data_IF_883949743815
#
_entry.id   IF_883949743815
#
_cell.length_a   1.000
_cell.length_b   1.000
_cell.length_c   1.000
_cell.angle_alpha   90.00
_cell.angle_beta   90.00
_cell.angle_gamma   90.00
#
_symmetry.space_group_name_H-M   'P 1'
#
loop_
_entity.id
_entity.type
_entity.pdbx_description
1 polymer ?
#
# COMPACT_ATOMS: atom_id res chain seq x y z
N UNK A 1 -1.63 3.06 6.68
CA UNK A 1 -0.15 3.25 6.73
C UNK A 1 0.83 4.04 7.17
N UNK A 2 2.21 4.24 8.00
CA UNK A 2 2.61 5.67 7.79
C UNK A 2 4.15 4.58 8.25
N UNK A 3 5.23 5.24 8.37
CA UNK A 3 6.51 5.11 9.44
C UNK A 3 7.22 6.23 9.50
N UNK A 4 8.15 6.38 10.76
CA UNK A 4 8.72 7.38 11.76
C UNK A 4 10.06 6.86 11.17
N UNK A 5 10.71 7.37 10.30
CA UNK A 5 12.36 7.26 10.15
C UNK A 5 13.41 7.87 10.82
N UNK A 6 14.27 7.06 11.16
CA UNK A 6 15.34 8.06 11.98
C UNK A 6 16.45 7.56 11.09
N UNK A 7 17.50 8.63 10.48
CA UNK A 7 18.13 8.01 9.24
C UNK A 7 19.41 9.31 10.10
N UNK A 8 20.54 8.68 9.58
CA UNK A 8 21.99 9.17 8.96
C UNK A 8 22.03 9.02 7.45
N UNK A 9 22.86 10.19 7.96
CA UNK A 9 24.00 10.17 5.97
C UNK A 9 24.91 10.86 5.60
N UNK A 10 26.08 10.53 5.06
CA UNK A 10 27.11 11.47 4.64
C UNK A 10 27.70 10.88 3.26
N UNK A 11 28.42 12.20 2.79
CA UNK A 11 29.09 11.82 1.61
C UNK A 11 30.50 11.99 1.51
N UNK A 12 31.15 11.45 0.60
CA UNK A 12 32.48 11.43 0.40
C UNK A 12 32.78 12.40 -0.81
N UNK A 13 33.55 12.63 -0.62
CA UNK A 13 34.26 14.10 -2.07
C UNK A 13 33.33 14.50 -2.94
N UNK A 14 32.05 14.70 -1.73
CA UNK A 14 30.98 15.21 -3.23
C UNK A 14 30.31 14.11 -4.52
N UNK A 15 31.39 12.71 -4.22
CA UNK A 15 31.06 11.75 -4.99
C UNK A 15 29.72 10.82 -4.96
N UNK A 16 30.33 10.37 -3.76
CA UNK A 16 29.86 8.98 -3.00
C UNK A 16 28.46 9.00 -1.63
N UNK A 17 27.37 9.32 -1.78
CA UNK A 17 26.75 9.62 -0.80
C UNK A 17 26.32 8.31 -0.43
N UNK A 18 26.02 8.03 1.30
CA UNK A 18 25.74 6.77 1.98
C UNK A 18 24.82 7.14 3.06
N UNK A 19 23.87 6.46 3.31
CA UNK A 19 22.97 6.59 3.92
C UNK A 19 22.30 5.71 4.41
N UNK A 20 21.99 5.61 5.79
CA UNK A 20 21.46 4.12 6.65
C UNK A 20 19.69 4.94 7.68
N UNK A 21 19.01 4.48 7.67
CA UNK A 21 17.41 4.57 8.38
C UNK A 21 17.35 3.31 8.54
N UNK A 22 17.33 3.72 10.22
CA UNK A 22 15.75 2.38 10.71
C UNK A 22 14.40 3.18 10.73
N UNK A 23 13.27 2.53 10.34
CA UNK A 23 11.88 2.99 9.84
C UNK A 23 11.00 2.04 11.12
N UNK A 24 10.23 2.71 11.63
CA UNK A 24 9.13 2.01 12.56
C UNK A 24 7.54 2.10 12.13
N UNK A 25 7.38 1.73 11.38
CA UNK A 25 5.62 1.12 10.76
C UNK A 25 4.86 1.02 11.27
N UNK A 26 4.11 1.82 10.96
CA UNK A 26 2.47 2.18 11.94
C UNK A 26 1.76 1.28 11.02
N UNK A 27 0.37 0.68 11.12
CA UNK A 27 -0.37 0.12 10.27
C UNK A 27 -2.02 -0.01 11.43
N UNK A 28 -2.70 0.99 10.58
CA UNK A 28 -4.17 0.98 11.54
C UNK A 28 -4.56 0.85 10.08
N UNK A 29 -6.23 0.25 9.91
CA UNK A 29 -6.31 -0.34 9.30
C UNK A 29 -8.10 -0.85 10.39
N UNK A 30 -9.21 0.00 9.64
CA UNK A 30 -10.75 -0.88 10.01
C UNK A 30 -11.50 -0.95 9.24
N UNK A 31 -12.38 -1.95 8.90
CA UNK A 31 -13.35 -2.64 8.30
C UNK A 31 -14.61 -3.32 8.78
N UNK A 32 -15.81 -2.61 8.23
CA UNK A 32 -16.84 -2.69 8.52
C UNK A 32 -18.14 -3.38 7.60
N UNK A 33 -18.50 -4.35 7.64
CA UNK A 33 -18.84 -4.78 6.32
C UNK A 33 -20.68 -5.37 7.09
N UNK A 34 -21.94 -5.10 5.76
CA UNK A 34 -23.02 -5.43 6.44
C UNK A 34 -23.58 -6.03 5.35
N UNK A 35 -23.68 -7.23 5.46
CA UNK A 35 -24.25 -8.22 4.24
C UNK A 35 -25.51 -8.51 5.08
N UNK A 36 -26.86 -8.49 3.94
CA UNK A 36 -28.16 -8.43 4.40
C UNK A 36 -28.92 -9.12 3.39
N UNK A 37 -29.84 -9.98 3.51
CA UNK A 37 -30.63 -11.05 2.36
C UNK A 37 -31.77 -10.73 3.06
N UNK A 38 -33.52 -10.67 1.93
CA UNK A 38 -34.64 -10.40 2.01
C UNK A 38 -35.63 -11.22 0.99
N UNK A 39 -36.59 -11.48 1.42
CA UNK A 39 -37.59 -11.83 -0.04
C UNK A 39 -36.98 -13.10 -0.44
N UNK A 40 -36.70 -13.99 0.73
CA UNK A 40 -36.74 -15.14 0.74
C UNK A 40 -37.39 -16.36 -0.40
N UNK A 41 -37.17 -16.88 -1.32
CA UNK A 41 -38.52 -17.71 -1.92
C UNK A 41 -38.45 -18.87 -1.48
N UNK A 42 -37.93 -19.45 -0.62
CA UNK A 42 -38.22 -20.57 0.30
C UNK A 42 -38.79 -20.22 1.93
N UNK A 43 -40.37 -21.13 1.61
CA UNK A 43 -41.74 -20.50 2.65
C UNK A 43 -41.39 -21.44 3.73
N UNK A 44 -40.61 -22.84 3.86
CA UNK A 44 -40.64 -22.86 4.83
C UNK A 44 -40.34 -22.64 6.39
N UNK A 45 -39.48 -21.33 6.18
CA UNK A 45 -39.23 -20.86 7.18
C UNK A 45 -39.99 -19.57 7.42
N UNK A 46 -40.38 -19.08 8.78
CA UNK A 46 -40.77 -17.90 8.91
C UNK A 46 -40.07 -16.41 8.82
N UNK A 47 -38.67 -16.53 8.60
CA UNK A 47 -37.66 -15.78 8.56
C UNK A 47 -37.71 -15.02 7.02
N UNK A 48 -37.69 -13.92 6.79
CA UNK A 48 -38.16 -12.87 6.12
C UNK A 48 -36.96 -11.79 5.83
N UNK A 49 -35.99 -11.65 6.41
CA UNK A 49 -35.02 -11.38 6.43
C UNK A 49 -33.87 -11.44 7.16
N UNK A 50 -32.65 -11.33 7.16
CA UNK A 50 -31.37 -11.20 7.89
C UNK A 50 -30.23 -10.04 7.40
N UNK A 51 -29.70 -9.55 8.66
CA UNK A 51 -28.50 -8.77 8.04
C UNK A 51 -27.54 -8.64 9.38
N UNK A 52 -26.34 -9.26 8.44
CA UNK A 52 -25.00 -9.54 9.64
C UNK A 52 -24.28 -8.75 9.12
N UNK A 53 -23.39 -8.37 10.47
CA UNK A 53 -22.87 -7.05 10.35
C UNK A 53 -21.32 -7.75 11.23
N UNK A 54 -20.22 -7.26 10.39
CA UNK A 54 -19.22 -7.63 10.78
C UNK A 54 -17.94 -6.56 10.77
N UNK A 55 -17.12 -6.52 11.62
CA UNK A 55 -16.58 -5.63 12.22
C UNK A 55 -15.02 -5.81 12.21
N UNK A 56 -13.91 -5.48 11.95
CA UNK A 56 -12.20 -5.86 11.65
C UNK A 56 -11.92 -4.45 12.44
N UNK A 57 -10.98 -4.49 13.45
CA UNK A 57 -9.52 -3.18 13.25
C UNK A 57 -8.32 -4.15 13.74
N UNK A 58 -7.55 -3.48 12.83
CA UNK A 58 -6.16 -4.07 13.02
C UNK A 58 -5.48 -2.44 13.02
N UNK A 59 -4.46 -2.72 13.98
CA UNK A 59 -3.16 -2.32 14.58
C UNK A 59 -1.89 -2.84 14.60
N UNK A 60 -0.97 -2.08 14.63
CA UNK A 60 0.48 -2.81 14.26
C UNK A 60 1.27 -1.99 14.59
N UNK A 61 2.75 -1.96 14.72
CA UNK A 61 3.90 -1.53 14.60
C UNK A 61 5.21 -2.11 14.48
N UNK A 62 6.15 -2.01 14.21
CA UNK A 62 7.39 -2.92 14.03
C UNK A 62 8.73 -1.89 13.83
N UNK A 63 9.53 -2.36 13.17
CA UNK A 63 11.09 -2.33 12.90
C UNK A 63 11.18 -2.48 11.48
N UNK A 64 12.53 -1.74 11.11
CA UNK A 64 12.61 -1.93 9.63
C UNK A 64 14.05 -1.22 9.41
N UNK A 65 15.21 -1.88 9.00
CA UNK A 65 16.01 -1.27 8.43
C UNK A 65 16.76 -0.66 6.53
N UNK A 66 16.87 0.46 6.48
CA UNK A 66 17.40 0.47 5.36
C UNK A 66 18.73 1.10 4.72
N UNK A 67 19.27 0.54 3.87
CA UNK A 67 20.82 1.34 3.33
C UNK A 67 20.68 1.86 2.09
N UNK A 68 21.30 2.60 1.44
CA UNK A 68 21.52 3.55 0.40
C UNK A 68 22.88 3.85 -0.08
N UNK A 69 22.85 3.92 -1.13
CA UNK A 69 24.57 4.45 -1.80
C UNK A 69 23.93 5.09 -2.98
N UNK A 70 24.31 6.60 -3.25
CA UNK A 70 24.31 7.45 -4.77
C UNK A 70 25.65 7.37 -5.24
N UNK A 71 25.79 7.30 -6.15
CA UNK A 71 27.22 7.53 -7.02
C UNK A 71 27.00 8.48 -7.44
N UNK A 72 27.62 9.83 -7.96
CA UNK A 72 27.81 10.76 -9.23
C UNK A 72 28.85 10.42 -9.57
N UNK A 73 28.18 9.90 -10.96
CA UNK A 73 29.13 9.30 -12.13
C UNK A 73 30.20 10.71 -13.10
N UNK A 74 29.17 12.18 -13.09
CA UNK A 74 29.96 13.18 -13.01
C UNK A 74 29.11 14.38 -12.28
N UNK A 75 29.03 15.35 -13.40
CA UNK A 75 28.24 16.73 -12.97
C UNK A 75 26.78 16.50 -13.32
N UNK A 76 26.24 15.92 -14.35
CA UNK A 76 24.89 15.86 -14.56
C UNK A 76 24.33 13.85 -14.28
N UNK A 77 25.19 12.96 -14.51
CA UNK A 77 24.62 11.76 -14.05
C UNK A 77 25.03 11.14 -12.44
N UNK A 78 24.05 10.77 -11.90
CA UNK A 78 23.87 9.79 -10.36
C UNK A 78 23.27 8.47 -10.67
N UNK A 79 23.75 7.68 -10.11
CA UNK A 79 23.01 6.53 -10.16
C UNK A 79 23.55 5.89 -8.43
N UNK A 80 21.74 5.33 -8.35
CA UNK A 80 21.64 5.01 -6.84
C UNK A 80 21.22 3.36 -6.59
N UNK A 81 21.60 3.00 -5.44
CA UNK A 81 21.42 1.53 -5.23
C UNK A 81 20.86 1.55 -3.84
N UNK A 82 19.37 1.24 -3.48
CA UNK A 82 18.72 1.22 -2.01
C UNK A 82 18.23 -0.70 -1.82
N UNK A 83 18.27 -0.99 -0.30
CA UNK A 83 17.91 -2.04 0.26
C UNK A 83 17.07 -1.99 1.44
N UNK A 84 16.28 -2.28 1.27
CA UNK A 84 15.20 -2.24 3.09
C UNK A 84 15.21 -3.62 3.12
N UNK A 85 15.09 -3.82 4.66
CA UNK A 85 15.73 -5.11 4.71
C UNK A 85 14.37 -5.64 5.20
N UNK A 86 13.61 -6.94 5.27
CA UNK A 86 11.91 -7.29 5.70
C UNK A 86 11.93 -6.25 7.61
N UNK A 87 10.34 -5.51 6.80
CA UNK A 87 9.96 -5.17 8.05
C UNK A 87 9.09 -6.46 9.51
N UNK A 88 9.50 -6.25 10.41
CA UNK A 88 8.77 -7.02 11.44
C UNK A 88 8.09 -6.22 11.96
N UNK A 89 6.85 -6.92 11.74
CA UNK A 89 5.60 -5.81 12.41
C UNK A 89 4.77 -6.46 12.88
N UNK A 90 4.51 -6.18 15.09
CA UNK A 90 3.24 -7.03 15.67
C UNK A 90 2.44 -6.28 15.28
N UNK A 91 1.23 -7.24 15.24
CA UNK A 91 -0.09 -6.50 14.60
C UNK A 91 -1.19 -7.47 15.97
N UNK A 92 -1.88 -6.68 16.18
CA UNK A 92 -2.95 -6.69 16.88
C UNK A 92 -4.46 -6.39 16.37
N UNK A 93 -5.63 -7.47 16.09
CA UNK A 93 -6.71 -7.54 15.72
C UNK A 93 -7.96 -7.63 16.53
N UNK A 94 -9.16 -6.85 16.55
CA UNK A 94 -10.08 -6.53 16.78
C UNK A 94 -10.80 -7.12 15.99
N UNK A 95 -11.90 -7.92 16.54
CA UNK A 95 -12.98 -8.44 15.74
C UNK A 95 -14.59 -8.61 16.26
N UNK A 96 -15.51 -8.20 16.04
CA UNK A 96 -16.63 -8.59 16.41
C UNK A 96 -18.13 -9.03 15.42
N UNK A 97 -19.06 -10.01 15.44
CA UNK A 97 -19.74 -9.46 14.55
C UNK A 97 -21.46 -9.99 14.65
N UNK A 98 -22.35 -9.17 14.73
CA UNK A 98 -23.72 -9.26 15.24
C UNK A 98 -24.67 -9.65 14.10
N UNK A 99 -25.88 -10.56 14.26
CA UNK A 99 -26.86 -11.12 13.19
C UNK A 99 -28.35 -10.60 13.61
N UNK A 100 -29.08 -9.65 13.17
CA UNK A 100 -30.39 -9.67 13.33
C UNK A 100 -31.13 -10.26 12.28
N UNK A 101 -32.54 -11.07 12.70
CA UNK A 101 -33.26 -11.45 11.77
C UNK A 101 -34.33 -11.24 11.86
N UNK A 102 -35.66 -10.69 11.12
CA UNK A 102 -36.70 -10.50 11.12
C UNK A 102 -37.66 -11.61 10.55
N UNK A 103 -38.57 -11.80 11.41
CA UNK A 103 -39.55 -13.03 10.71
C UNK A 103 -41.31 -12.63 10.43
N UNK A 104 -41.99 -12.98 9.95
CA UNK A 104 -43.34 -12.76 8.98
C UNK A 104 -44.20 -12.54 10.26
N UNK A 105 -43.99 -12.67 11.19
CA UNK A 105 -45.07 -12.17 12.25
C UNK A 105 -44.92 -11.36 13.19
N UNK A 106 -43.43 -10.25 12.56
CA UNK A 106 -43.50 -8.71 13.25
C UNK A 106 -42.35 -9.15 14.02
N UNK A 107 -41.82 -9.96 14.90
CA UNK A 107 -40.96 -10.58 15.30
C UNK A 107 -39.38 -9.96 14.74
N UNK A 108 -38.24 -9.99 15.76
CA UNK A 108 -36.99 -9.75 15.38
C UNK A 108 -35.92 -10.39 16.79
N UNK A 109 -34.75 -10.92 16.18
CA UNK A 109 -34.11 -11.34 17.30
C UNK A 109 -32.66 -10.75 16.69
N UNK A 110 -31.79 -10.69 17.86
CA UNK A 110 -30.26 -9.99 17.57
C UNK A 110 -29.60 -10.46 18.31
N UNK A 111 -28.36 -10.95 18.23
CA UNK A 111 -27.19 -11.33 18.70
C UNK A 111 -25.97 -11.07 18.71
N UNK A 112 -25.16 -10.82 19.35
CA UNK A 112 -24.09 -10.44 18.97
C UNK A 112 -22.97 -11.21 19.51
N UNK A 113 -21.39 -12.08 18.70
CA UNK A 113 -20.63 -12.59 19.35
C UNK A 113 -19.67 -11.60 20.16
N UNK A 114 -19.20 -12.41 21.12
CA UNK A 114 -17.95 -11.99 22.09
C UNK A 114 -16.91 -11.17 21.24
N UNK A 115 -16.47 -9.94 21.42
CA UNK A 115 -15.04 -9.53 20.64
C UNK A 115 -13.96 -10.55 20.80
N UNK A 116 -13.28 -10.71 19.70
CA UNK A 116 -12.38 -11.58 19.64
C UNK A 116 -10.95 -10.69 19.35
N UNK A 117 -10.04 -11.22 19.42
CA UNK A 117 -8.98 -10.39 19.82
C UNK A 117 -7.57 -12.17 19.54
N UNK A 118 -6.92 -10.74 18.58
CA UNK A 118 -5.84 -11.80 18.22
C UNK A 118 -4.27 -11.02 17.20
N UNK A 119 -3.43 -11.70 18.23
CA UNK A 119 -1.87 -11.24 18.03
C UNK A 119 -0.85 -12.22 17.18
N UNK A 120 -0.64 -11.41 16.10
CA UNK A 120 0.70 -11.91 15.50
C UNK A 120 1.59 -10.86 14.75
N UNK A 121 3.18 -11.80 14.17
CA UNK A 121 3.71 -11.07 13.83
C UNK A 121 3.80 -11.04 11.97
N UNK A 122 4.39 -9.98 11.36
CA UNK A 122 3.89 -10.42 10.05
C UNK A 122 5.46 -9.60 9.42
N UNK A 123 6.39 -10.20 8.76
CA UNK A 123 7.58 -10.29 8.59
C UNK A 123 6.79 -10.11 7.16
N UNK A 124 7.58 -8.94 6.11
CA UNK A 124 7.14 -8.04 4.82
C UNK A 124 8.78 -8.44 4.38
N UNK A 125 8.70 -8.96 2.94
CA UNK A 125 10.06 -8.97 2.24
C UNK A 125 11.21 -8.05 2.00
N UNK A 126 12.49 -8.47 1.53
CA UNK A 126 13.25 -7.49 1.34
C UNK A 126 12.91 -6.66 -0.13
N UNK A 127 13.02 -5.25 -0.06
CA UNK A 127 13.28 -4.23 -1.34
C UNK A 127 14.52 -4.04 -1.83
N UNK A 128 14.71 -3.90 -3.10
CA UNK A 128 16.20 -3.73 -3.52
C UNK A 128 15.62 -2.58 -4.42
N UNK A 129 16.05 -1.57 -4.88
CA UNK A 129 15.98 -0.14 -5.91
C UNK A 129 17.19 0.13 -6.20
N UNK A 130 17.08 0.08 -7.13
CA UNK A 130 18.29 0.40 -8.37
C UNK A 130 17.79 2.03 -9.09
N UNK A 131 18.13 2.97 -9.13
CA UNK A 131 17.94 4.47 -9.48
C UNK A 131 18.90 5.24 -10.33
N UNK A 132 18.33 6.13 -11.43
CA UNK A 132 19.49 6.36 -11.95
C UNK A 132 18.45 7.95 -12.45
N UNK A 133 19.31 9.15 -12.45
CA UNK A 133 19.52 10.68 -12.75
C UNK A 133 20.43 11.28 -13.72
N UNK A 134 19.48 11.96 -14.18
CA UNK A 134 20.31 12.75 -14.95
C UNK A 134 19.73 14.22 -15.00
N UNK A 135 20.69 15.37 -15.13
CA UNK A 135 20.28 16.75 -15.15
C UNK A 135 20.97 17.32 -16.53
N UNK A 136 20.26 17.99 -17.45
CA UNK A 136 20.64 19.07 -18.69
C UNK A 136 20.07 20.13 -18.79
N UNK A 137 20.84 20.76 -18.33
CA UNK A 137 20.75 22.27 -18.42
C UNK A 137 19.44 22.61 -16.83
N UNK A 138 18.48 22.64 -17.72
CA UNK A 138 17.04 22.77 -16.84
C UNK A 138 16.38 21.58 -16.31
N UNK A 139 16.53 21.20 -17.18
CA UNK A 139 16.14 19.54 -17.40
C UNK A 139 16.43 18.80 -16.51
N UNK A 140 15.81 18.09 -15.26
CA UNK A 140 16.26 16.57 -14.47
C UNK A 140 15.16 15.42 -15.07
N UNK A 141 15.99 14.07 -15.38
CA UNK A 141 14.86 13.31 -15.78
C UNK A 141 16.02 12.06 -14.22
N UNK A 142 14.62 11.10 -13.94
CA UNK A 142 14.94 10.08 -12.85
C UNK A 142 14.01 8.97 -13.69
N UNK A 143 14.96 7.88 -13.16
CA UNK A 143 14.50 6.37 -13.41
C UNK A 143 14.32 5.47 -11.90
N UNK A 144 13.41 4.86 -11.46
CA UNK A 144 13.95 4.05 -10.62
C UNK A 144 13.16 2.89 -10.88
N UNK A 145 13.71 1.50 -10.70
CA UNK A 145 13.51 -0.31 -10.76
C UNK A 145 13.55 -0.58 -10.09
N UNK A 146 12.22 -1.16 -8.86
CA UNK A 146 11.94 -1.36 -7.74
C UNK A 146 11.27 -2.58 -7.83
N UNK A 147 12.57 -4.24 -7.36
CA UNK A 147 12.46 -5.04 -7.23
C UNK A 147 11.75 -5.90 -5.42
N UNK A 148 10.68 -6.40 -5.47
CA UNK A 148 9.92 -7.05 -4.42
C UNK A 148 9.78 -8.78 -4.05
N UNK A 149 10.07 -9.42 -3.47
CA UNK A 149 9.89 -10.73 -3.82
C UNK A 149 8.50 -10.73 -2.58
N UNK A 150 7.02 -10.93 -3.21
CA UNK A 150 5.98 -10.96 -2.54
C UNK A 150 5.73 -12.26 -1.60
N UNK A 151 6.67 -13.44 -2.42
CA UNK A 151 6.64 -14.80 -1.88
C UNK A 151 7.20 -14.80 -0.41
N UNK A 152 7.75 -14.13 -0.15
CA UNK A 152 8.70 -14.10 1.14
C UNK A 152 7.46 -13.58 2.18
N UNK A 153 6.58 -13.25 1.86
CA UNK A 153 5.86 -12.80 3.31
C UNK A 153 5.44 -13.80 4.16
N UNK A 154 5.74 -13.74 5.50
CA UNK A 154 5.07 -15.04 6.59
C UNK A 154 4.61 -14.05 7.66
N UNK A 155 3.68 -15.11 8.09
CA UNK A 155 3.04 -14.80 9.60
C UNK A 155 4.12 -15.37 10.48
N UNK A 156 3.77 -15.25 11.71
CA UNK A 156 4.66 -16.17 12.92
C UNK A 156 3.37 -15.83 14.07
N UNK A 157 2.94 -16.22 14.80
CA UNK A 157 2.35 -16.51 16.50
C UNK A 157 3.00 -17.58 17.31
N UNK A 158 3.23 -16.87 19.07
CA UNK A 158 3.56 -18.16 19.25
C UNK A 158 2.30 -19.52 20.09
N UNK A 159 1.43 -19.00 19.73
CA UNK A 159 -0.25 -19.64 19.80
C UNK A 159 -0.66 -20.47 18.72
N UNK A 160 -0.62 -20.35 17.66
CA UNK A 160 -1.12 -20.44 16.20
C UNK A 160 0.22 -20.86 15.13
N UNK A 161 -0.27 -21.98 14.54
CA UNK A 161 0.10 -22.00 12.87
C UNK A 161 -0.16 -21.60 12.06
N UNK A 162 0.41 -20.61 10.98
CA UNK A 162 0.28 -20.05 9.85
C UNK A 162 1.02 -20.82 8.85
N UNK A 163 0.80 -21.98 8.99
CA UNK A 163 1.43 -23.09 8.19
C UNK A 163 0.58 -22.63 6.61
N UNK A 164 -0.92 -22.75 6.82
CA UNK A 164 -1.96 -23.05 5.50
C UNK A 164 -1.20 -21.74 4.91
N UNK A 165 -1.44 -20.44 5.48
CA UNK A 165 -1.63 -18.95 5.20
C UNK A 165 0.20 -18.98 4.62
N UNK A 166 1.12 -19.08 5.06
CA UNK A 166 2.32 -18.96 4.51
C UNK A 166 2.51 -19.59 3.59
N UNK A 167 2.05 -21.14 3.16
CA UNK A 167 2.29 -22.16 2.07
C UNK A 167 1.25 -21.60 1.09
N UNK A 168 0.05 -20.61 1.15
CA UNK A 168 -0.87 -20.14 0.68
C UNK A 168 -0.31 -18.64 -0.41
N UNK A 169 0.49 -18.18 0.92
CA UNK A 169 1.25 -16.46 0.35
C UNK A 169 2.39 -16.84 -0.62
N UNK A 170 3.47 -18.21 -0.61
CA UNK A 170 4.68 -18.84 -1.01
C UNK A 170 4.22 -19.39 -2.41
N UNK A 171 2.92 -19.49 -2.57
CA UNK A 171 2.39 -19.97 -3.80
C UNK A 171 1.92 -19.57 -4.77
N UNK A 172 1.01 -18.27 -3.96
CA UNK A 172 0.13 -17.48 -4.92
C UNK A 172 0.87 -15.83 -5.04
N UNK A 173 1.52 -15.95 -4.31
CA UNK A 173 2.53 -14.55 -4.52
C UNK A 173 3.35 -14.71 -5.09
N UNK A 174 3.93 -13.21 -6.00
CA UNK A 174 5.32 -13.60 -7.12
C UNK A 174 6.05 -12.41 -6.97
N UNK A 175 7.18 -12.45 -7.29
CA UNK A 175 8.01 -11.33 -7.36
C UNK A 175 7.43 -10.41 -8.24
N UNK A 176 7.54 -9.06 -7.82
CA UNK A 176 6.88 -7.74 -8.78
C UNK A 176 8.08 -7.26 -8.72
N UNK A 177 7.90 -6.14 -10.12
CA UNK A 177 9.16 -5.21 -10.17
C UNK A 177 8.00 -3.84 -11.02
N UNK A 178 8.27 -2.78 -10.01
CA UNK A 178 7.72 -1.11 -9.80
C UNK A 178 9.12 -0.55 -10.77
N UNK A 179 8.31 -0.06 -11.65
CA UNK A 179 8.83 1.31 -12.47
C UNK A 179 8.45 2.43 -12.04
N UNK A 180 9.32 3.70 -12.35
CA UNK A 180 8.84 4.92 -11.61
C UNK A 180 9.82 5.71 -12.42
N UNK A 181 9.47 7.06 -13.21
CA UNK A 181 9.71 7.82 -14.56
C UNK A 181 9.44 9.20 -13.53
N UNK A 182 10.44 10.07 -13.28
CA UNK A 182 10.15 11.31 -13.44
C UNK A 182 11.11 12.49 -14.15
N UNK A 183 10.40 13.60 -13.90
CA UNK A 183 11.03 14.81 -14.95
C UNK A 183 10.41 15.83 -14.22
N UNK A 184 11.22 16.98 -14.17
CA UNK A 184 11.38 18.23 -13.82
C UNK A 184 12.09 19.10 -14.79
N UNK A 185 11.29 19.92 -15.21
CA UNK A 185 11.61 20.82 -16.45
C UNK A 185 12.07 22.84 -15.25
N UNK A 186 12.78 22.89 -15.04
CA UNK A 186 13.11 24.56 -14.73
C UNK A 186 13.25 25.60 -15.34
N UNK A 187 12.68 26.78 -15.37
CA UNK A 187 12.58 28.12 -16.45
C UNK A 187 12.76 28.63 -15.29
N UNK A 188 13.39 30.05 -14.79
CA UNK A 188 13.76 31.12 -13.76
C UNK A 188 12.80 30.74 -12.83
N UNK A 189 12.11 31.20 -12.20
CA UNK A 189 11.23 30.48 -11.00
C UNK A 189 9.92 29.57 -10.85
N UNK A 190 9.68 29.24 -12.09
CA UNK A 190 8.55 28.14 -12.81
C UNK A 190 9.41 26.89 -12.67
N UNK A 191 8.68 25.99 -12.25
CA UNK A 191 8.88 24.27 -12.15
C UNK A 191 7.77 23.47 -12.56
N UNK A 192 8.05 22.93 -13.79
CA UNK A 192 7.26 21.77 -14.16
C UNK A 192 7.54 20.21 -13.67
N UNK A 193 6.27 19.53 -13.40
CA UNK A 193 6.80 18.47 -12.93
C UNK A 193 6.13 17.38 -13.60
N UNK A 194 6.54 16.08 -14.01
CA UNK A 194 5.28 15.01 -14.19
C UNK A 194 6.03 13.81 -13.99
N UNK A 195 5.46 12.73 -13.40
CA UNK A 195 5.70 11.25 -13.32
C UNK A 195 4.62 9.96 -13.16
N UNK A 196 5.69 9.15 -14.27
CA UNK A 196 4.76 7.74 -13.88
C UNK A 196 5.08 6.72 -13.06
N UNK A 197 4.49 6.27 -12.76
CA UNK A 197 5.07 4.80 -11.78
C UNK A 197 3.61 3.72 -12.23
N UNK A 198 4.49 2.64 -12.42
CA UNK A 198 3.54 1.08 -12.43
C UNK A 198 3.83 0.36 -11.67
N UNK A 199 3.39 -0.26 -10.71
CA UNK A 199 3.14 -0.84 -9.53
C UNK A 199 2.66 -2.18 -10.24
N UNK A 200 3.71 -3.79 -10.63
CA UNK A 200 3.10 -4.93 -11.03
C UNK A 200 2.62 -5.60 -9.45
N UNK A 201 1.61 -6.31 -9.88
CA UNK A 201 0.96 -7.34 -9.75
C UNK A 201 1.23 -8.41 -8.92
N UNK A 202 1.55 -8.49 -7.34
CA UNK A 202 2.14 -9.33 -6.02
C UNK A 202 1.21 -10.80 -6.64
N UNK A 203 -0.33 -10.56 -7.14
CA UNK A 203 -0.82 -12.03 -7.16
C UNK A 203 -0.53 -12.58 -8.49
N UNK A 204 0.38 -13.93 -8.14
CA UNK A 204 0.45 -14.94 -9.44
C UNK A 204 -0.97 -15.19 -10.57
N UNK A 205 -0.60 -15.01 -11.95
CA UNK A 205 -0.96 -15.15 -12.98
C UNK A 205 -2.01 -13.85 -13.38
N UNK A 206 -1.86 -12.70 -12.74
CA UNK A 206 -3.16 -11.75 -12.13
C UNK A 206 -2.68 -10.20 -12.71
N UNK A 207 -2.22 -9.95 -14.23
CA UNK A 207 -1.64 -8.57 -14.30
C UNK A 207 -2.01 -7.86 -14.28
N UNK A 208 -3.86 -7.73 -14.22
CA UNK A 208 -5.00 -6.21 -14.29
C UNK A 208 -4.63 -5.85 -12.75
N UNK A 209 -4.04 -6.63 -12.46
CA UNK A 209 -3.68 -5.78 -10.51
C UNK A 209 -2.81 -4.85 -10.50
N UNK A 210 -1.81 -4.84 -11.64
CA UNK A 210 -0.85 -3.46 -11.48
C UNK A 210 -1.85 -2.02 -11.32
N UNK A 211 -0.72 -1.52 -10.55
CA UNK A 211 -1.27 -0.05 -10.02
C UNK A 211 -0.52 1.15 -11.31
N UNK A 212 -1.02 1.52 -11.89
CA UNK A 212 -0.70 2.49 -12.74
C UNK A 212 -1.09 4.10 -12.00
N UNK A 213 0.03 4.69 -12.07
CA UNK A 213 -0.28 6.57 -11.60
C UNK A 213 0.48 7.35 -12.49
N UNK A 214 -0.37 8.19 -13.06
CA UNK A 214 0.20 9.33 -13.76
C UNK A 214 0.10 10.82 -12.52
N UNK A 215 1.01 11.78 -12.43
CA UNK A 215 1.68 12.71 -12.16
C UNK A 215 1.86 13.81 -12.91
N UNK A 216 1.35 15.29 -12.58
CA UNK A 216 1.84 16.65 -13.07
C UNK A 216 1.85 17.48 -12.14
N UNK A 217 2.88 18.54 -12.24
CA UNK A 217 3.02 19.30 -11.01
C UNK A 217 3.67 20.32 -11.07
N UNK A 218 3.34 21.74 -10.78
CA UNK A 218 3.97 23.35 -11.18
C UNK A 218 3.83 23.46 -9.99
N UNK A 219 5.41 24.45 -9.85
CA UNK A 219 5.87 24.65 -8.51
C UNK A 219 6.56 26.41 -9.26
N UNK A 220 6.19 27.59 -8.50
CA UNK A 220 6.93 28.73 -8.13
C UNK A 220 7.30 29.42 -6.82
N UNK A 221 8.51 30.23 -7.24
CA UNK A 221 8.97 30.62 -6.34
C UNK A 221 9.59 32.03 -6.47
N UNK A 222 9.17 32.35 -5.24
CA UNK A 222 9.35 34.58 -5.36
C UNK A 222 10.22 34.48 -4.28
N UNK A 223 11.68 34.68 -4.26
CA UNK A 223 12.60 34.75 -3.24
C UNK A 223 12.67 33.55 -2.48
N UNK A 224 12.40 33.74 -1.34
CA UNK A 224 12.83 32.49 -0.12
C UNK A 224 11.25 31.66 0.02
N UNK A 225 10.10 32.28 -0.39
CA UNK A 225 8.93 31.36 -0.80
C UNK A 225 8.82 30.39 -1.98
N UNK A 226 8.03 29.35 -1.47
CA UNK A 226 7.52 28.58 -3.05
C UNK A 226 6.01 28.51 -2.53
N UNK A 227 5.26 28.43 -3.49
CA UNK A 227 4.10 27.25 -3.65
C UNK A 227 4.01 26.26 -4.80
N UNK A 228 3.64 25.14 -4.68
CA UNK A 228 3.46 24.11 -5.39
C UNK A 228 2.20 23.65 -5.46
N UNK A 229 1.53 22.79 -6.94
CA UNK A 229 0.57 22.27 -6.74
C UNK A 229 0.78 20.90 -7.84
N UNK A 230 0.02 20.03 -7.13
CA UNK A 230 0.11 18.56 -8.05
C UNK A 230 -1.19 18.19 -8.27
N UNK A 231 -1.30 17.15 -8.89
CA UNK A 231 -2.18 16.32 -9.34
C UNK A 231 -1.95 14.74 -10.05
N UNK A 232 -2.56 14.46 -8.82
CA UNK A 232 -2.44 12.44 -9.28
C UNK A 232 -3.42 11.80 -9.43
N UNK A 233 -3.03 10.68 -10.99
CA UNK A 233 -4.02 10.14 -10.78
C UNK A 233 -3.48 8.31 -10.85
N UNK A 234 -4.21 7.97 -9.79
CA UNK A 234 -3.69 6.44 -10.27
C UNK A 234 -4.91 5.30 -9.95
N UNK A 235 -4.78 4.28 -11.02
CA UNK A 235 -5.74 3.67 -11.92
C UNK A 235 -5.11 2.17 -11.36
N UNK A 236 -5.76 1.10 -10.98
CA UNK A 236 -5.56 -0.11 -10.54
C UNK A 236 -7.51 -0.69 -10.42
N UNK A 237 -7.02 -2.38 -10.96
CA UNK A 237 -8.33 -3.16 -10.36
C UNK A 237 -7.77 -4.32 -9.02
N UNK A 238 -8.97 -4.60 -9.02
CA UNK A 238 -9.36 -5.74 -7.78
C UNK A 238 -10.23 -6.50 -7.97
N UNK A 239 -10.06 -7.77 -7.67
CA UNK A 239 -11.11 -8.64 -7.34
C UNK A 239 -11.76 -8.80 -5.87
N UNK A 240 -12.77 -9.04 -5.59
CA UNK A 240 -13.34 -8.61 -4.56
C UNK A 240 -14.47 -10.17 -4.85
N UNK A 241 -14.14 -10.64 -3.69
CA UNK A 241 -15.48 -12.60 -3.60
C UNK A 241 -16.40 -11.92 -2.49
N UNK A 242 -17.51 -11.48 -3.20
CA UNK A 242 -18.66 -11.65 -2.86
C UNK A 242 -19.44 -12.74 -1.79
N UNK A 243 -19.45 -13.75 -1.82
CA UNK A 243 -20.07 -15.10 -1.21
C UNK A 243 -19.18 -16.70 -2.13
N UNK A 244 -19.36 -17.16 -1.68
CA UNK A 244 -18.90 -18.68 -2.29
C UNK A 244 -20.32 -19.51 -1.47
N UNK A 245 -20.99 -19.90 -3.13
CA UNK A 245 -22.32 -20.82 -3.19
C UNK A 245 -21.93 -22.39 -3.32
N UNK A 246 -22.09 -23.55 -2.87
CA UNK A 246 -21.67 -24.85 -3.35
C UNK A 246 -19.89 -24.85 -4.00
N UNK A 247 -19.09 -23.81 -3.10
CA UNK A 247 -17.79 -23.81 -3.34
C UNK A 247 -17.74 -23.07 -4.57
N UNK A 248 -18.22 -21.91 -5.21
CA UNK A 248 -18.26 -21.51 -6.26
C UNK A 248 -17.93 -19.68 -5.79
N UNK A 249 -16.84 -19.15 -5.77
CA UNK A 249 -16.87 -17.71 -5.11
C UNK A 249 -17.62 -17.22 -6.44
N UNK A 250 -18.20 -16.02 -6.18
CA UNK A 250 -18.94 -14.95 -6.79
C UNK A 250 -17.97 -14.08 -6.53
N UNK A 251 -17.44 -13.29 -7.70
CA UNK A 251 -16.50 -12.86 -8.24
C UNK A 251 -16.64 -11.30 -8.30
N UNK A 252 -16.79 -9.90 -7.63
CA UNK A 252 -16.96 -8.50 -8.28
C UNK A 252 -15.25 -8.34 -8.95
N UNK A 253 -15.18 -7.45 -9.78
CA UNK A 253 -14.30 -7.21 -10.17
C UNK A 253 -14.80 -5.45 -9.70
N UNK A 254 -13.43 -4.72 -8.81
CA UNK A 254 -13.77 -3.13 -8.85
C UNK A 254 -12.66 -2.53 -9.86
N UNK A 255 -12.84 -1.65 -9.70
CA UNK A 255 -11.98 -0.59 -10.58
C UNK A 255 -11.92 0.43 -9.48
N UNK A 256 -10.61 0.76 -9.47
CA UNK A 256 -9.98 2.19 -8.20
C UNK A 256 -9.34 3.14 -9.21
N UNK A 257 -10.18 4.09 -9.39
CA UNK A 257 -9.41 5.28 -10.28
C UNK A 257 -9.55 6.52 -8.76
N UNK A 258 -8.54 6.82 -7.84
CA UNK A 258 -7.93 8.15 -7.14
C UNK A 258 -7.12 8.81 -8.17
N UNK A 259 -8.19 10.21 -7.82
CA UNK A 259 -7.59 11.65 -8.01
C UNK A 259 -7.00 12.50 -6.71
N UNK A 260 -5.99 13.13 -6.70
CA UNK A 260 -5.55 13.87 -5.74
C UNK A 260 -4.95 14.88 -5.73
N UNK A 261 -5.40 16.17 -5.43
CA UNK A 261 -4.69 17.37 -5.62
C UNK A 261 -3.90 17.89 -4.10
N UNK A 262 -2.45 18.16 -4.61
CA UNK A 262 -1.95 18.75 -3.54
C UNK A 262 -1.33 20.02 -3.61
N UNK A 263 -1.68 21.06 -2.59
CA UNK A 263 -1.01 22.24 -2.48
C UNK A 263 -0.21 22.32 -1.24
N UNK A 264 0.82 22.94 -2.01
CA UNK A 264 2.03 22.87 -0.68
C UNK A 264 2.84 24.80 -0.73
N UNK A 265 3.05 25.05 0.36
CA UNK A 265 3.64 26.47 0.48
C UNK A 265 4.98 26.20 1.35
N UNK A 266 6.22 26.71 1.21
CA UNK A 266 6.88 26.44 1.80
C UNK A 266 8.31 27.66 1.75
N UNK A 267 9.12 27.88 3.05
CA UNK A 267 9.74 29.07 2.91
C UNK A 267 11.48 28.07 2.83
N UNK A 268 12.25 29.06 2.20
CA UNK A 268 13.50 28.66 2.06
C UNK A 268 14.55 29.10 2.91
N UNK A 269 15.55 28.61 4.17
CA UNK A 269 15.90 29.04 4.75
C UNK A 269 17.63 29.44 4.53
#
# INVERSE_FOLDING_TARGET
TGEVPISLATSIDDKLYLGVSMGIPIIEYSERTLYGESSFSDTISDLTAFDFNRSLIVSGSGINIKAGAIYRLNNNFRVGLSAHSPSYISIQEEFNSSMRTSFSNGESSSESSPYGFFEYDLITPWKIILGASSTFNNLLLSIDYETIDYSFISLQSDIERFSEENDFMSTNYVRTNNIKIGGEYRSNNLSLRFGYSEHGSPIKDNEDFNLVTNSIGIGYSIGNYFIDASYTNSKGKQNYNLYAVNGVSETAELEKDRHRIVLGIGLKF
#
